data_IF_322027056902
#
_entry.id   IF_322027056902
#
_cell.length_a   1.000
_cell.length_b   1.000
_cell.length_c   1.000
_cell.angle_alpha   90.00
_cell.angle_beta   90.00
_cell.angle_gamma   90.00
#
_symmetry.space_group_name_H-M   'P 1'
#
loop_
_entity.id
_entity.type
_entity.pdbx_description
1 polymer ?
#
# COMPACT_ATOMS: atom_id res chain seq x y z
N UNK A 1 -8.14 9.84 2.14
CA UNK A 1 -7.58 10.28 0.83
C UNK A 1 -6.02 9.33 1.10
N UNK A 2 -5.50 8.91 0.23
CA UNK A 2 -4.61 8.36 0.18
C UNK A 2 -3.44 8.59 0.79
N UNK A 3 -2.44 7.80 1.54
CA UNK A 3 -1.40 8.13 2.77
C UNK A 3 -2.02 9.03 3.86
N UNK A 4 -3.09 9.77 4.20
CA UNK A 4 -2.86 10.16 4.91
C UNK A 4 -4.61 9.25 5.70
N UNK A 5 -4.83 8.68 7.16
CA UNK A 5 -5.80 8.65 7.35
C UNK A 5 -6.31 8.49 9.21
N UNK A 6 -7.36 9.36 9.21
CA UNK A 6 -7.44 9.75 10.69
C UNK A 6 -7.43 8.50 11.43
N UNK A 7 -8.09 7.48 11.29
CA UNK A 7 -8.37 6.26 11.52
C UNK A 7 -7.92 4.77 10.86
N UNK A 8 -7.54 4.01 11.25
CA UNK A 8 -7.58 3.05 11.23
C UNK A 8 -7.09 1.46 11.95
N UNK A 9 -8.63 0.84 12.07
CA UNK A 9 -8.37 -0.10 13.06
C UNK A 9 -7.53 -0.87 13.18
N UNK A 10 -6.32 -1.22 12.48
CA UNK A 10 -5.58 -2.57 12.77
C UNK A 10 -4.14 -2.10 13.46
N UNK A 11 -4.75 -0.97 13.63
CA UNK A 11 -3.67 -0.18 14.69
C UNK A 11 -3.69 -0.41 16.52
N UNK A 12 -5.46 -0.83 16.93
CA UNK A 12 -5.78 -1.33 17.20
C UNK A 12 -5.67 -2.07 17.94
N UNK A 13 -4.93 -3.09 19.58
CA UNK A 13 -5.19 -4.52 19.65
C UNK A 13 -3.09 -5.26 18.80
N UNK A 14 -2.53 -3.55 18.75
CA UNK A 14 -0.52 -4.04 18.65
C UNK A 14 -0.31 -3.01 18.92
N UNK A 15 0.95 -3.47 19.46
CA UNK A 15 1.66 -2.68 20.28
C UNK A 15 3.32 -2.62 19.70
N UNK A 16 4.11 -1.62 19.58
CA UNK A 16 5.63 -2.36 19.06
C UNK A 16 6.51 -2.09 20.56
N UNK A 17 7.11 -3.43 20.97
CA UNK A 17 8.12 -3.53 21.62
C UNK A 17 9.33 -2.41 21.09
N UNK A 18 9.87 -1.60 21.97
CA UNK A 18 10.97 -0.68 21.99
C UNK A 18 12.26 -1.08 22.01
N UNK A 19 12.25 -2.47 23.10
CA UNK A 19 13.62 -3.40 23.01
C UNK A 19 14.12 -3.85 21.63
N UNK A 20 13.05 -4.64 20.96
CA UNK A 20 13.17 -4.84 20.02
C UNK A 20 12.85 -4.43 18.66
N UNK A 21 12.02 -3.66 18.72
CA UNK A 21 11.68 -2.85 17.36
C UNK A 21 10.61 -3.86 16.87
N UNK A 22 10.12 -4.75 17.24
CA UNK A 22 9.11 -5.74 16.88
C UNK A 22 7.48 -5.10 17.12
N UNK A 23 6.95 -5.67 16.29
CA UNK A 23 5.17 -5.52 16.34
C UNK A 23 4.55 -6.49 17.06
N UNK A 24 4.03 -6.32 18.59
CA UNK A 24 3.27 -7.29 19.02
C UNK A 24 1.92 -7.10 19.46
N UNK A 25 1.23 -8.32 19.90
CA UNK A 25 -0.02 -8.11 19.98
C UNK A 25 -0.30 -7.78 21.09
N UNK A 26 -1.08 -6.64 21.56
CA UNK A 26 -1.53 -6.47 22.96
C UNK A 26 -3.44 -7.18 22.99
N UNK A 27 -3.72 -7.62 23.97
CA UNK A 27 -5.02 -7.86 24.98
C UNK A 27 -6.05 -6.92 24.26
N UNK A 28 -7.24 -7.09 23.99
CA UNK A 28 -8.09 -6.51 23.92
C UNK A 28 -8.87 -7.40 25.08
N UNK A 29 -9.86 -6.54 26.02
CA UNK A 29 -10.62 -6.65 27.00
C UNK A 29 -11.77 -6.65 26.48
N UNK A 30 -12.47 -5.81 25.90
CA UNK A 30 -13.74 -5.96 25.31
C UNK A 30 -13.66 -4.23 24.48
N UNK A 31 -14.92 -4.40 24.02
CA UNK A 31 -15.20 -3.20 23.36
C UNK A 31 -16.85 -3.40 22.54
N UNK A 32 -17.04 -2.24 21.82
CA UNK A 32 -18.31 -2.15 21.42
C UNK A 32 -18.54 -1.33 20.29
N UNK A 33 -19.43 -1.60 19.23
CA UNK A 33 -19.26 -0.70 17.85
C UNK A 33 -20.69 -0.85 17.61
N UNK A 34 -21.00 0.58 17.32
CA UNK A 34 -22.75 1.30 16.64
C UNK A 34 -21.84 2.19 15.33
N UNK A 35 -22.88 1.32 14.17
CA UNK A 35 -22.77 2.12 13.23
C UNK A 35 -24.15 1.65 12.20
N UNK A 36 -24.78 3.21 11.75
CA UNK A 36 -25.81 2.68 10.98
C UNK A 36 -26.47 4.23 10.30
N UNK A 37 -27.49 3.94 10.01
CA UNK A 37 -28.48 5.37 9.30
C UNK A 37 -29.17 6.14 10.29
N UNK A 38 -29.75 7.04 11.04
CA UNK A 38 -30.63 7.03 11.88
C UNK A 38 -32.10 7.21 10.39
N UNK A 39 -31.48 8.07 9.23
CA UNK A 39 -32.49 8.42 8.59
C UNK A 39 -31.94 8.43 7.07
N UNK A 40 -32.56 9.43 6.27
CA UNK A 40 -31.89 9.16 5.02
C UNK A 40 -30.96 10.13 4.77
N UNK A 41 -30.88 11.18 5.74
CA UNK A 41 -29.69 12.59 5.69
C UNK A 41 -28.78 11.92 6.60
N UNK A 42 -28.77 10.88 7.40
CA UNK A 42 -27.76 11.15 8.93
C UNK A 42 -27.27 9.88 9.00
N UNK A 43 -25.93 9.85 8.88
CA UNK A 43 -25.16 8.77 9.35
C UNK A 43 -24.32 8.63 10.67
N UNK A 44 -24.19 7.93 11.59
CA UNK A 44 -23.55 8.03 12.97
C UNK A 44 -22.69 6.35 12.63
N UNK A 45 -21.62 6.55 13.71
CA UNK A 45 -20.54 5.68 13.91
C UNK A 45 -20.22 5.96 15.13
N UNK A 46 -20.06 4.69 16.14
CA UNK A 46 -19.43 4.87 17.21
C UNK A 46 -19.07 3.87 17.37
N UNK A 47 -17.38 3.74 18.23
CA UNK A 47 -16.43 2.20 18.62
C UNK A 47 -15.86 2.98 20.23
N UNK A 48 -15.88 2.07 20.65
CA UNK A 48 -15.10 2.31 22.19
C UNK A 48 -14.63 0.87 22.14
N UNK A 49 -13.63 0.92 21.92
CA UNK A 49 -12.25 -0.15 22.49
C UNK A 49 -11.48 -0.43 23.92
N UNK A 50 -11.38 -1.34 24.81
CA UNK A 50 -10.40 -0.95 25.84
C UNK A 50 -9.39 -2.35 25.54
N UNK A 51 -7.99 -1.91 25.42
CA UNK A 51 -6.70 -2.82 25.40
C UNK A 51 -6.27 -3.46 26.84
N UNK A 52 -5.75 -4.09 26.70
CA UNK A 52 -5.30 -4.35 28.26
C UNK A 52 -3.53 -3.77 28.51
N UNK A 53 -2.92 -3.85 29.36
CA UNK A 53 -1.52 -3.65 29.85
C UNK A 53 -0.81 -4.82 29.14
N UNK A 54 0.77 -4.55 29.18
CA UNK A 54 1.55 -5.52 28.91
C UNK A 54 2.67 -5.09 29.62
N UNK A 55 3.09 -5.22 31.37
CA UNK A 55 4.03 -4.92 31.88
C UNK A 55 6.04 -5.12 31.23
N UNK A 56 5.74 -6.51 30.32
CA UNK A 56 7.06 -6.48 30.17
C UNK A 56 7.65 -5.54 29.14
N UNK A 57 6.77 -4.81 28.78
CA UNK A 57 6.86 -3.49 27.58
C UNK A 57 6.34 -1.70 27.77
N UNK A 58 6.41 -2.30 28.93
CA UNK A 58 5.66 -1.25 29.80
C UNK A 58 4.56 -0.27 29.29
N UNK A 59 3.75 -0.93 28.70
CA UNK A 59 2.34 -0.75 28.15
C UNK A 59 0.64 -0.66 28.88
N UNK A 60 0.57 0.76 29.08
CA UNK A 60 -0.40 0.85 29.80
C UNK A 60 -1.49 0.51 29.11
N UNK A 61 -2.68 -0.06 30.21
CA UNK A 61 -4.70 -0.25 29.63
C UNK A 61 -4.35 1.27 28.81
N UNK A 62 -5.03 0.84 27.96
CA UNK A 62 -5.61 1.70 26.59
C UNK A 62 -6.70 1.94 26.20
N UNK A 63 -7.58 3.03 26.34
CA UNK A 63 -8.90 3.23 25.72
C UNK A 63 -9.09 3.72 24.05
N UNK A 64 -9.59 3.25 23.67
CA UNK A 64 -9.63 3.95 21.91
C UNK A 64 -11.29 4.33 21.84
N UNK A 65 -12.12 5.26 21.56
CA UNK A 65 -13.02 5.66 21.44
C UNK A 65 -12.90 6.30 19.79
N UNK A 66 -14.11 6.35 18.76
CA UNK A 66 -14.01 6.80 17.71
C UNK A 66 -15.48 7.26 17.89
N UNK A 67 -15.54 8.80 17.39
CA UNK A 67 -17.12 8.80 17.17
C UNK A 67 -17.47 9.60 15.71
N UNK A 68 -17.89 8.86 14.57
CA UNK A 68 -18.44 9.96 13.40
C UNK A 68 -19.77 10.23 13.49
N UNK A 69 -19.89 11.64 12.55
CA UNK A 69 -21.30 12.06 12.31
C UNK A 69 -21.07 12.59 10.54
N UNK A 70 -22.30 12.18 9.82
CA UNK A 70 -22.27 12.40 8.46
C UNK A 70 -23.40 12.96 8.16
N UNK A 71 -23.54 14.19 7.59
CA UNK A 71 -24.74 14.21 6.69
C UNK A 71 -24.42 14.82 5.58
N UNK A 72 -26.16 13.95 5.13
CA UNK A 72 -26.12 14.05 3.81
C UNK A 72 -26.36 16.03 3.50
N UNK A 73 -26.00 16.11 2.35
CA UNK A 73 -26.34 17.62 1.62
C UNK A 73 -26.36 17.58 0.18
N UNK A 74 -27.47 18.56 -0.36
CA UNK A 74 -27.80 19.07 -2.16
C UNK A 74 -27.65 17.33 -2.45
N UNK A 75 -28.01 17.01 -3.18
CA UNK A 75 -28.99 15.57 -3.97
C UNK A 75 -27.81 14.40 -3.79
N UNK A 76 -26.45 14.52 -3.12
CA UNK A 76 -25.41 14.00 -3.14
C UNK A 76 -24.01 13.42 -2.48
N UNK A 77 -24.40 15.28 -2.06
CA UNK A 77 -23.00 15.16 -0.88
C UNK A 77 -23.54 15.25 0.07
N UNK A 78 -22.04 15.04 1.22
CA UNK A 78 -22.01 14.97 2.35
C UNK A 78 -21.17 15.90 3.26
N UNK A 79 -21.24 15.85 4.06
CA UNK A 79 -20.14 16.47 5.44
C UNK A 79 -19.85 15.81 6.47
N UNK A 80 -18.96 15.42 6.97
CA UNK A 80 -19.08 14.65 8.02
C UNK A 80 -17.67 15.41 8.92
N UNK A 81 -18.31 15.02 10.41
CA UNK A 81 -16.96 15.12 11.41
C UNK A 81 -16.47 13.95 12.22
N UNK A 82 -15.36 13.98 12.53
CA UNK A 82 -14.80 12.71 13.00
C UNK A 82 -14.02 13.06 14.32
N UNK A 83 -14.35 12.62 15.29
CA UNK A 83 -13.44 12.52 16.62
C UNK A 83 -12.98 11.30 17.13
N UNK A 84 -11.66 10.97 17.27
CA UNK A 84 -10.92 9.75 17.92
C UNK A 84 -10.78 10.15 19.27
N UNK A 85 -10.23 9.49 20.19
CA UNK A 85 -9.79 9.83 21.19
C UNK A 85 -8.67 8.41 21.67
N UNK A 86 -7.82 8.76 21.71
CA UNK A 86 -7.06 7.40 22.47
C UNK A 86 -6.60 8.21 24.10
N UNK A 87 -6.82 6.80 24.80
CA UNK A 87 -6.34 7.65 26.22
C UNK A 87 -5.75 6.39 27.32
N UNK A 88 -4.59 6.70 27.68
CA UNK A 88 -3.86 5.55 28.43
C UNK A 88 -4.17 5.91 29.58
N UNK A 89 -4.40 4.92 30.49
CA UNK A 89 -4.13 4.30 31.99
C UNK A 89 -3.40 3.86 32.87
N UNK A 90 -2.70 4.84 33.70
CA UNK A 90 -1.21 4.17 34.60
C UNK A 90 -1.63 3.66 35.89
N UNK A 91 -2.85 2.76 35.73
CA UNK A 91 -2.80 2.44 37.27
C UNK A 91 -1.67 1.39 37.89
N UNK A 92 -1.38 0.79 37.32
CA UNK A 92 -0.46 -0.58 37.47
C UNK A 92 1.50 -0.70 37.27
N UNK A 93 1.47 0.09 36.08
CA UNK A 93 2.91 0.31 35.81
C UNK A 93 3.61 1.57 36.52
N UNK A 94 4.50 1.50 37.06
CA UNK A 94 5.78 2.46 37.87
C UNK A 94 6.34 3.09 36.93
N UNK A 95 5.83 3.70 35.63
CA UNK A 95 6.91 3.91 34.67
C UNK A 95 6.10 5.68 34.66
N UNK A 96 7.26 6.56 34.57
CA UNK A 96 7.25 7.86 33.85
C UNK A 96 6.48 7.70 32.40
N UNK A 97 5.50 8.84 32.20
CA UNK A 97 5.16 8.66 30.77
C UNK A 97 6.46 9.33 29.95
N UNK A 98 6.94 10.39 30.61
CA UNK A 98 8.27 10.90 29.74
C UNK A 98 8.96 9.71 29.11
N UNK A 99 9.52 8.24 28.90
CA UNK A 99 9.78 7.75 28.17
C UNK A 99 8.88 6.93 27.44
N UNK A 100 7.33 6.65 27.67
CA UNK A 100 6.74 6.03 26.90
C UNK A 100 5.52 5.32 27.45
N UNK A 101 4.39 5.42 26.95
CA UNK A 101 3.71 5.75 25.45
C UNK A 101 2.79 7.05 25.96
N UNK A 102 2.42 7.67 24.96
CA UNK A 102 1.86 9.05 25.11
C UNK A 102 0.86 8.44 25.93
N UNK A 103 0.22 10.05 27.40
CA UNK A 103 -0.64 9.49 27.85
C UNK A 103 -2.07 9.66 27.11
N UNK A 104 -2.10 10.72 26.21
CA UNK A 104 -3.18 11.00 25.07
C UNK A 104 -2.87 11.25 23.46
N UNK A 105 -3.95 10.91 22.96
CA UNK A 105 -3.62 11.51 21.92
C UNK A 105 -5.41 11.21 20.95
N UNK A 106 -5.50 12.95 20.55
CA UNK A 106 -6.63 13.04 20.46
C UNK A 106 -7.11 13.75 18.93
N UNK A 107 -7.76 13.15 18.21
CA UNK A 107 -8.07 13.56 17.15
C UNK A 107 -9.24 14.62 16.42
N UNK A 108 -9.15 15.31 15.59
CA UNK A 108 -10.84 15.58 15.38
C UNK A 108 -10.89 16.01 13.94
N UNK A 109 -11.96 15.81 12.90
CA UNK A 109 -11.62 16.18 11.60
C UNK A 109 -12.90 16.42 11.26
N UNK A 110 -13.32 17.77 10.23
CA UNK A 110 -14.32 17.39 9.29
C UNK A 110 -13.19 17.20 7.46
N UNK A 111 -14.82 16.37 6.91
CA UNK A 111 -14.68 15.75 6.01
C UNK A 111 -15.56 16.59 5.10
N UNK A 112 -15.43 16.82 4.00
CA UNK A 112 -16.52 17.00 2.49
C UNK A 112 -16.23 16.56 1.00
N UNK A 113 -17.24 15.36 1.11
CA UNK A 113 -17.53 14.74 -0.06
C UNK A 113 -18.67 15.32 -1.10
N UNK A 114 -18.26 15.47 -2.14
CA UNK A 114 -18.50 16.08 -3.22
C UNK A 114 -18.75 14.90 -4.57
N UNK A 115 -20.27 15.28 -5.05
CA UNK A 115 -21.25 14.12 -5.69
C UNK A 115 -21.77 15.03 -6.66
N UNK A 116 -21.38 15.53 -7.56
CA UNK A 116 -22.61 15.93 -8.35
C UNK A 116 -23.94 14.75 -9.07
N UNK A 117 -25.01 15.74 -9.23
CA UNK A 117 -26.24 14.83 -9.47
C UNK A 117 -26.09 13.79 -10.36
N UNK A 118 -25.78 14.24 -11.67
CA UNK A 118 -24.95 13.55 -13.13
C UNK A 118 -23.63 12.70 -12.68
N UNK A 119 -22.83 12.66 -11.66
CA UNK A 119 -21.66 11.87 -11.58
C UNK A 119 -20.25 12.49 -12.39
N UNK A 120 -20.74 13.56 -12.81
CA UNK A 120 -19.73 14.01 -14.04
C UNK A 120 -18.71 14.84 -12.84
N UNK A 121 -18.98 15.36 -11.73
CA UNK A 121 -17.92 16.44 -10.44
C UNK A 121 -18.06 15.04 -9.17
N UNK A 122 -16.94 14.69 -8.74
CA UNK A 122 -17.02 14.30 -7.57
C UNK A 122 -15.61 14.65 -7.03
N UNK A 123 -15.42 14.74 -5.60
CA UNK A 123 -14.44 15.00 -4.91
C UNK A 123 -14.69 15.18 -3.62
N UNK A 124 -13.34 15.49 -2.86
CA UNK A 124 -13.22 14.90 -1.09
C UNK A 124 -12.52 17.04 -0.89
N UNK A 125 -12.82 16.97 0.07
CA UNK A 125 -11.77 18.10 0.78
C UNK A 125 -11.92 17.75 2.67
N UNK A 126 -10.67 17.52 3.11
CA UNK A 126 -10.94 17.32 4.80
C UNK A 126 -10.02 18.30 5.27
N UNK A 127 -9.79 18.40 6.70
CA UNK A 127 -9.13 19.38 7.62
C UNK A 127 -9.37 18.34 8.49
N UNK A 128 -8.31 17.73 9.06
CA UNK A 128 -7.89 17.35 10.71
C UNK A 128 -6.86 17.65 11.77
N UNK A 129 -7.01 17.48 12.84
CA UNK A 129 -5.93 17.88 13.78
C UNK A 129 -5.95 16.90 14.44
N UNK A 130 -4.47 16.86 14.94
CA UNK A 130 -4.15 15.94 16.34
C UNK A 130 -3.88 16.52 17.50
N UNK A 131 -4.00 16.42 18.69
CA UNK A 131 -4.01 16.70 20.03
C UNK A 131 -3.31 15.74 20.88
N UNK A 132 -1.96 16.16 21.77
CA UNK A 132 -1.04 15.01 22.24
C UNK A 132 -0.70 16.03 23.46
N UNK A 133 -0.04 15.36 24.65
CA UNK A 133 0.82 16.20 25.36
C UNK A 133 1.98 16.76 25.28
N UNK A 134 2.47 16.55 24.10
CA UNK A 134 3.41 17.76 23.76
C UNK A 134 3.36 19.35 23.63
N UNK A 135 2.14 19.89 22.79
CA UNK A 135 1.03 20.37 22.68
C UNK A 135 2.05 21.36 21.48
N UNK A 136 2.55 20.37 20.72
CA UNK A 136 3.37 20.73 19.35
C UNK A 136 2.62 21.75 18.56
N UNK A 137 2.93 22.32 17.67
CA UNK A 137 2.32 23.39 16.38
C UNK A 137 2.50 22.06 15.63
N UNK A 138 2.00 22.78 14.01
CA UNK A 138 1.74 21.51 12.89
C UNK A 138 1.45 20.59 12.93
N UNK A 139 0.22 20.59 13.62
CA UNK A 139 -0.34 19.27 14.17
C UNK A 139 -1.50 18.53 12.62
N UNK A 140 -1.80 19.37 11.96
CA UNK A 140 -3.23 19.17 11.37
C UNK A 140 -2.36 18.32 9.46
N UNK A 141 -3.41 17.55 9.35
CA UNK A 141 -3.08 17.24 7.85
C UNK A 141 -4.66 17.82 6.86
N UNK A 142 -4.44 17.73 6.07
CA UNK A 142 -5.53 19.39 5.29
C UNK A 142 -4.91 18.24 3.80
N UNK A 143 -6.26 18.75 2.71
CA UNK A 143 -6.33 18.72 1.51
C UNK A 143 -7.73 17.94 0.51
N UNK A 144 -7.43 17.69 -0.48
CA UNK A 144 -8.44 16.85 -1.19
C UNK A 144 -8.48 16.55 -2.69
N UNK A 145 -9.44 16.25 -3.10
CA UNK A 145 -9.20 15.76 -4.72
C UNK A 145 -10.32 16.43 -5.35
N UNK A 146 -10.20 16.78 -6.51
CA UNK A 146 -11.65 16.91 -7.34
C UNK A 146 -11.62 16.15 -8.75
N UNK A 147 -12.47 15.56 -9.02
CA UNK A 147 -12.54 14.67 -10.26
C UNK A 147 -13.52 15.42 -11.41
N UNK A 148 -13.21 15.49 -12.43
CA UNK A 148 -14.30 15.74 -13.66
C UNK A 148 -14.40 14.96 -14.48
N UNK A 149 -15.10 14.46 -14.98
CA UNK A 149 -15.10 12.82 -15.44
C UNK A 149 -16.57 12.76 -16.44
N UNK A 150 -16.33 13.07 -17.68
CA UNK A 150 -17.03 12.51 -19.06
C UNK A 150 -16.82 11.39 -19.93
N UNK A 151 -17.24 11.28 -20.88
CA UNK A 151 -16.88 10.01 -21.98
C UNK A 151 -15.63 10.39 -22.10
N UNK A 152 -15.51 11.76 -22.66
CA UNK A 152 -14.39 12.29 -23.47
C UNK A 152 -13.31 13.13 -22.73
N UNK A 153 -13.39 13.26 -21.50
CA UNK A 153 -12.17 14.24 -20.79
C UNK A 153 -12.38 13.10 -18.83
N UNK A 154 -11.08 12.68 -18.52
CA UNK A 154 -11.15 12.83 -17.46
C UNK A 154 -9.90 13.14 -16.31
N UNK A 155 -9.92 14.11 -15.50
CA UNK A 155 -9.02 15.40 -15.08
C UNK A 155 -9.55 15.29 -13.82
N UNK A 156 -8.32 15.24 -13.03
CA UNK A 156 -8.20 14.70 -11.38
C UNK A 156 -7.09 15.79 -11.28
N UNK A 157 -7.28 16.81 -10.22
CA UNK A 157 -6.10 17.60 -9.52
C UNK A 157 -6.76 17.14 -7.63
N UNK A 158 -5.62 16.56 -7.22
CA UNK A 158 -5.60 16.49 -6.07
C UNK A 158 -4.26 17.52 -5.18
N UNK A 159 -4.52 18.10 -3.87
CA UNK A 159 -3.75 18.70 -2.80
C UNK A 159 -3.44 18.19 -1.84
N UNK A 160 -2.94 17.92 -1.00
CA UNK A 160 -2.53 17.53 0.62
C UNK A 160 -1.10 18.11 0.85
N UNK A 161 -1.53 19.07 2.37
CA UNK A 161 -0.78 19.25 3.18
C UNK A 161 -0.65 18.50 4.64
N UNK A 162 0.36 18.18 5.11
CA UNK A 162 0.65 17.50 6.57
C UNK A 162 1.51 17.84 7.39
N UNK A 163 1.20 18.75 8.05
CA UNK A 163 2.29 19.34 9.23
C UNK A 163 3.34 18.32 10.24
N UNK A 164 4.24 18.65 10.21
CA UNK A 164 5.58 18.30 11.04
C UNK A 164 5.00 17.40 11.73
N UNK A 165 4.35 17.71 12.99
CA UNK A 165 3.96 17.12 14.41
C UNK A 165 2.60 16.52 14.08
N UNK A 166 1.99 16.37 12.80
CA UNK A 166 0.83 16.04 12.67
C UNK A 166 0.68 14.08 13.06
N UNK A 167 0.12 13.81 14.15
CA UNK A 167 0.05 12.27 14.78
C UNK A 167 -1.13 11.76 15.01
N UNK A 168 -1.43 11.00 14.31
CA UNK A 168 -2.37 10.27 14.09
C UNK A 168 -2.30 8.68 14.82
N UNK A 169 -2.16 8.38 15.89
CA UNK A 169 -1.99 7.11 16.69
C UNK A 169 -2.40 6.19 16.03
N UNK A 170 -3.92 6.48 16.37
CA UNK A 170 -4.88 5.60 16.30
C UNK A 170 -5.22 5.66 14.40
N UNK A 171 -4.71 6.36 13.03
CA UNK A 171 -4.71 6.14 11.99
C UNK A 171 -3.03 5.95 11.53
N UNK A 172 -2.63 6.97 10.38
CA UNK A 172 -1.50 6.78 9.61
C UNK A 172 -1.02 8.28 8.98
N UNK A 173 -0.42 8.81 9.20
CA UNK A 173 0.57 9.61 8.30
C UNK A 173 1.58 8.55 7.44
N UNK A 174 1.94 8.19 5.74
CA UNK A 174 2.97 7.45 5.42
C UNK A 174 4.16 8.79 4.79
N UNK A 175 3.64 10.24 5.38
CA UNK A 175 4.96 10.99 5.01
C UNK A 175 4.20 12.67 5.31
N UNK A 176 4.94 13.07 6.81
CA UNK A 176 4.88 13.98 7.58
C UNK A 176 5.70 15.33 6.66
N UNK A 177 5.36 16.95 7.23
CA UNK A 177 5.98 17.86 6.71
C UNK A 177 6.27 17.93 5.46
N UNK A 178 5.22 17.79 4.55
CA UNK A 178 5.06 17.69 3.29
C UNK A 178 3.47 18.48 2.48
N UNK A 179 4.01 19.26 1.66
CA UNK A 179 2.91 19.89 0.59
C UNK A 179 3.22 19.13 -0.78
N UNK A 180 2.02 18.80 -1.16
CA UNK A 180 1.74 17.84 -2.37
C UNK A 180 0.62 18.28 -3.28
N UNK A 181 0.86 18.41 -4.63
CA UNK A 181 -0.01 18.65 -5.62
C UNK A 181 -0.09 18.01 -7.34
N UNK A 182 -0.86 17.27 -7.02
CA UNK A 182 -1.11 16.13 -8.23
C UNK A 182 -2.12 16.36 -8.95
N UNK A 183 -1.99 16.24 -10.28
CA UNK A 183 -2.92 16.35 -11.50
C UNK A 183 -2.55 15.30 -12.65
N UNK A 184 -3.46 14.59 -12.77
CA UNK A 184 -4.09 13.90 -14.28
C UNK A 184 -4.78 14.44 -15.35
N UNK A 185 -4.97 13.92 -16.48
CA UNK A 185 -5.62 14.45 -16.99
C UNK A 185 -5.82 13.67 -18.42
N UNK A 186 -6.40 13.30 -18.84
CA UNK A 186 -7.10 11.94 -20.14
C UNK A 186 -7.91 12.90 -20.90
N UNK A 187 -7.38 12.60 -22.49
CA UNK A 187 -8.20 12.48 -23.68
C UNK A 187 -8.77 11.32 -24.10
N UNK A 188 -9.92 10.75 -24.40
CA UNK A 188 -10.41 9.62 -24.67
C UNK A 188 -11.10 10.02 -25.76
N UNK A 189 -11.00 8.76 -26.76
CA UNK A 189 -11.31 9.09 -28.33
C UNK A 189 -12.10 7.52 -28.34
N UNK A 190 -12.97 7.22 -29.22
CA UNK A 190 -13.89 6.05 -29.42
C UNK A 190 -13.88 6.07 -30.90
N UNK A 191 -13.53 5.84 -31.67
CA UNK A 191 -13.42 4.97 -33.15
C UNK A 191 -14.83 4.14 -33.29
N UNK A 192 -14.88 4.41 -33.82
CA UNK A 192 -16.83 3.80 -34.77
C UNK A 192 -16.18 2.21 -35.13
N UNK A 193 -15.17 2.87 -36.07
CA UNK A 193 -15.12 1.04 -37.00
C UNK A 193 -13.78 0.54 -36.75
N UNK A 194 -13.27 0.00 -35.37
CA UNK A 194 -12.00 -0.51 -35.23
C UNK A 194 -12.31 -1.63 -33.79
N UNK A 195 -11.06 -2.92 -34.41
CA UNK A 195 -11.15 -3.42 -32.96
C UNK A 195 -10.63 -2.30 -31.40
N UNK A 196 -10.88 -1.03 -31.66
CA UNK A 196 -10.32 -0.51 -30.44
C UNK A 196 -11.71 0.28 -30.33
N UNK A 197 -11.93 -0.35 -28.62
CA UNK A 197 -13.22 0.55 -27.88
C UNK A 197 -12.76 1.74 -27.60
N UNK A 198 -11.25 2.30 -26.99
CA UNK A 198 -10.96 3.81 -26.71
C UNK A 198 -9.53 3.64 -27.06
N UNK A 199 -8.70 4.88 -26.90
CA UNK A 199 -7.67 5.25 -26.83
C UNK A 199 -7.61 6.84 -26.32
N UNK A 200 -6.30 7.18 -25.99
CA UNK A 200 -6.42 8.57 -26.06
C UNK A 200 -4.44 9.00 -25.27
N UNK A 201 -4.84 10.12 -25.36
CA UNK A 201 -3.09 10.96 -24.83
C UNK A 201 -3.71 11.09 -23.17
N UNK A 202 -2.92 11.51 -22.45
CA UNK A 202 -2.79 11.98 -20.98
C UNK A 202 -1.48 12.68 -20.76
N UNK A 203 -1.50 13.11 -19.60
CA UNK A 203 -0.67 13.64 -19.04
C UNK A 203 -1.19 13.84 -17.81
N UNK A 204 0.33 13.52 -16.71
CA UNK A 204 0.13 13.62 -15.33
C UNK A 204 1.30 14.24 -14.28
N UNK A 205 1.01 15.14 -13.45
CA UNK A 205 2.30 15.16 -12.26
C UNK A 205 2.18 15.41 -11.33
N UNK A 206 3.25 14.70 -10.73
CA UNK A 206 2.85 14.71 -8.96
C UNK A 206 4.22 16.06 -8.55
N UNK A 207 3.83 16.54 -7.38
CA UNK A 207 4.88 17.92 -7.26
C UNK A 207 4.89 17.52 -5.30
N UNK A 208 6.10 17.14 -4.46
CA UNK A 208 5.95 16.74 -3.44
C UNK A 208 7.17 18.04 -2.58
N UNK A 209 6.69 18.92 -1.99
CA UNK A 209 7.40 19.66 -1.29
C UNK A 209 7.77 20.06 0.29
N UNK A 210 8.49 20.94 1.03
CA UNK A 210 8.22 21.06 2.35
C UNK A 210 8.89 22.62 2.49
N UNK A 211 8.56 23.36 3.39
CA UNK A 211 9.55 24.79 3.90
C UNK A 211 11.14 25.20 4.06
N UNK A 212 11.45 23.84 4.19
CA UNK A 212 13.25 23.62 4.93
C UNK A 212 13.67 23.05 3.75
N UNK A 213 13.31 21.96 3.22
CA UNK A 213 14.10 21.50 1.52
C UNK A 213 13.75 22.05 0.26
N UNK A 214 12.25 22.90 0.36
CA UNK A 214 11.78 22.86 -0.89
C UNK A 214 11.11 22.08 -1.89
N UNK A 215 11.91 21.43 -2.73
CA UNK A 215 11.83 20.53 -3.91
C UNK A 215 11.90 19.30 -3.65
N UNK A 216 11.30 18.09 -3.26
CA UNK A 216 11.63 17.03 -2.60
C UNK A 216 11.55 15.80 -3.86
N UNK A 217 10.56 15.60 -3.91
CA UNK A 217 10.13 14.80 -5.00
C UNK A 217 9.28 15.46 -6.40
N UNK A 218 9.22 15.19 -7.46
CA UNK A 218 8.08 15.43 -8.49
C UNK A 218 8.56 14.27 -9.90
N UNK A 219 6.91 14.32 -10.56
CA UNK A 219 7.27 13.39 -11.89
C UNK A 219 6.10 14.38 -12.57
N UNK A 220 6.32 14.05 -13.72
CA UNK A 220 5.80 14.42 -14.92
C UNK A 220 5.61 13.32 -15.81
N UNK A 221 4.87 12.45 -16.34
CA UNK A 221 4.23 11.96 -17.18
C UNK A 221 3.56 12.80 -18.46
N UNK A 222 4.29 12.11 -20.25
CA UNK A 222 3.24 12.21 -21.33
C UNK A 222 3.09 10.37 -21.16
N UNK A 223 1.46 10.65 -21.70
CA UNK A 223 1.08 9.37 -21.52
C UNK A 223 0.52 8.82 -22.50
N UNK A 224 -0.03 7.78 -23.11
CA UNK A 224 -0.91 6.97 -23.92
C UNK A 224 -1.54 5.84 -24.00
N UNK A 225 -2.90 5.61 -23.88
CA UNK A 225 -3.39 4.41 -23.89
C UNK A 225 -4.40 3.94 -24.78
N UNK A 226 -4.26 2.80 -25.04
CA UNK A 226 -5.81 2.04 -25.77
C UNK A 226 -6.08 0.65 -24.75
N UNK A 227 -7.54 0.59 -24.94
CA UNK A 227 -8.74 -0.43 -24.81
C UNK A 227 -9.11 -0.70 -25.93
N UNK A 228 -8.98 -2.19 -26.00
CA UNK A 228 -9.34 -2.99 -27.56
C UNK A 228 -10.74 -3.50 -27.04
N UNK A 229 -11.93 -3.94 -27.57
CA UNK A 229 -13.34 -4.59 -27.86
C UNK A 229 -12.89 -5.89 -27.51
N UNK A 230 -12.02 -6.73 -27.19
CA UNK A 230 -11.43 -7.92 -27.06
C UNK A 230 -11.20 -7.64 -25.22
N UNK A 231 -10.83 -6.13 -24.92
CA UNK A 231 -10.54 -6.37 -23.50
C UNK A 231 -9.37 -5.72 -22.74
N UNK A 232 -8.50 -6.32 -24.53
CA UNK A 232 -6.63 -6.06 -23.95
C UNK A 232 -6.61 -4.65 -23.51
N UNK A 233 -5.70 -4.24 -22.90
CA UNK A 233 -5.08 -2.79 -22.59
C UNK A 233 -3.83 -2.87 -22.73
N UNK A 234 -3.45 -1.74 -22.89
CA UNK A 234 -2.02 -1.26 -23.08
C UNK A 234 -1.96 0.07 -22.81
N UNK A 235 -0.91 0.45 -22.19
CA UNK A 235 -0.56 1.80 -21.55
C UNK A 235 1.21 2.07 -21.64
N UNK A 236 1.20 3.21 -22.36
CA UNK A 236 3.01 3.86 -22.38
C UNK A 236 3.23 5.12 -21.87
N UNK A 237 3.94 5.46 -20.68
CA UNK A 237 4.30 6.82 -20.21
C UNK A 237 5.95 7.02 -20.67
N UNK A 238 6.41 8.42 -20.84
CA UNK A 238 7.28 8.71 -20.51
C UNK A 238 7.20 9.74 -19.73
N UNK A 239 8.47 9.45 -18.94
CA UNK A 239 8.60 10.09 -17.57
C UNK A 239 9.76 10.48 -17.11
N UNK A 240 9.40 11.79 -16.35
CA UNK A 240 10.75 12.63 -15.96
C UNK A 240 10.49 12.35 -14.63
N UNK A 241 11.62 12.53 -13.71
CA UNK A 241 11.41 12.09 -12.02
C UNK A 241 12.75 12.74 -11.47
N UNK A 242 12.60 13.15 -10.46
CA UNK A 242 13.23 13.87 -9.58
C UNK A 242 13.19 13.32 -7.96
N UNK A 243 14.32 13.12 -7.47
CA UNK A 243 14.30 12.20 -5.99
C UNK A 243 15.35 13.52 -5.26
N UNK A 244 15.19 13.65 -3.82
CA UNK A 244 16.33 14.32 -2.87
C UNK A 244 15.86 12.94 -2.08
N UNK A 245 17.32 12.23 -1.71
CA UNK A 245 17.65 11.64 -0.43
C UNK A 245 17.53 12.59 0.81
N UNK A 246 16.79 11.87 1.68
CA UNK A 246 16.98 12.64 3.20
C UNK A 246 17.99 11.47 3.73
N UNK A 247 18.41 10.48 3.52
CA UNK A 247 19.15 9.18 4.44
C UNK A 247 19.73 8.97 3.28
N UNK A 248 21.06 8.70 3.55
CA UNK A 248 21.88 7.26 2.41
C UNK A 248 20.91 6.29 1.97
N UNK A 249 21.12 5.74 0.91
CA UNK A 249 20.30 4.73 0.10
C UNK A 249 21.45 4.01 -0.74
N UNK A 250 21.17 2.44 -0.38
CA UNK A 250 21.45 1.57 -1.36
C UNK A 250 20.38 1.26 -2.51
N UNK A 251 20.77 1.96 -3.75
CA UNK A 251 19.76 1.52 -4.97
C UNK A 251 19.74 0.39 -5.48
N UNK A 252 21.01 -0.76 -5.43
CA UNK A 252 21.08 -1.86 -5.64
C UNK A 252 20.30 -3.17 -4.67
N UNK A 253 20.14 -2.81 -3.65
CA UNK A 253 19.53 -3.48 -2.72
C UNK A 253 20.20 -5.26 -2.06
N UNK A 254 21.47 -4.57 -2.33
CA UNK A 254 22.45 -6.14 -2.18
C UNK A 254 23.30 -5.56 -0.74
N UNK A 255 23.23 -4.67 -0.09
CA UNK A 255 24.00 -4.04 1.37
C UNK A 255 25.20 -3.64 0.34
N UNK A 256 25.62 -2.93 -0.64
CA UNK A 256 26.62 -2.28 -1.07
C UNK A 256 26.71 -0.94 -0.36
N UNK A 257 27.83 -0.27 -1.21
CA UNK A 257 27.39 0.90 -1.04
C UNK A 257 26.44 1.85 -1.17
N UNK A 258 26.33 3.34 0.11
CA UNK A 258 24.91 3.79 -0.52
C UNK A 258 25.10 5.07 -0.93
N UNK A 259 24.40 5.74 -1.95
CA UNK A 259 24.22 7.08 -1.95
C UNK A 259 24.50 7.84 -1.00
N UNK A 260 24.59 8.91 -1.15
CA UNK A 260 24.82 9.71 0.15
C UNK A 260 23.29 10.55 0.11
N UNK A 261 23.41 11.07 1.61
CA UNK A 261 22.39 11.87 1.81
C UNK A 261 22.71 13.18 1.63
N UNK A 262 21.48 13.93 1.35
CA UNK A 262 21.30 15.37 0.94
C UNK A 262 21.46 15.39 -0.61
N UNK A 263 21.72 14.29 -1.06
CA UNK A 263 22.10 14.16 -2.88
C UNK A 263 20.31 14.47 -3.43
N UNK A 264 20.41 14.49 -4.66
CA UNK A 264 18.97 14.51 -5.27
C UNK A 264 19.48 14.09 -7.08
N UNK A 265 18.61 12.98 -7.37
CA UNK A 265 19.17 12.76 -8.95
C UNK A 265 17.46 13.02 -9.74
N UNK A 266 18.07 13.10 -11.18
CA UNK A 266 17.13 13.32 -12.35
C UNK A 266 17.02 12.16 -13.30
N UNK A 267 16.28 11.66 -13.57
CA UNK A 267 15.78 10.54 -14.31
C UNK A 267 14.70 10.71 -15.57
N UNK A 268 15.36 9.54 -16.73
CA UNK A 268 14.22 9.47 -17.22
C UNK A 268 14.12 7.98 -17.90
N UNK A 269 12.72 8.00 -17.83
CA UNK A 269 11.83 6.66 -18.21
C UNK A 269 11.33 6.04 -18.82
N UNK A 270 11.50 5.24 -19.69
CA UNK A 270 9.86 4.37 -20.24
C UNK A 270 9.01 3.46 -19.19
N UNK A 271 8.06 3.82 -18.88
CA UNK A 271 7.11 2.70 -18.73
C UNK A 271 5.97 2.01 -19.45
N UNK A 272 5.96 0.91 -19.50
CA UNK A 272 5.00 0.35 -20.27
C UNK A 272 4.10 -1.38 -19.68
N UNK A 273 2.68 -0.86 -20.15
CA UNK A 273 1.95 -1.95 -18.91
C UNK A 273 1.34 -2.60 -20.08
N UNK A 274 0.72 -3.68 -20.28
CA UNK A 274 0.02 -4.74 -21.11
C UNK A 274 -0.88 -5.34 -20.23
N UNK A 275 -2.39 -5.66 -20.89
CA UNK A 275 -3.00 -6.39 -20.08
C UNK A 275 -3.68 -7.38 -21.40
N UNK A 276 -3.82 -8.58 -21.64
CA UNK A 276 -4.47 -9.27 -22.61
C UNK A 276 -5.77 -9.78 -22.52
N UNK A 277 -6.45 -10.25 -23.71
CA UNK A 277 -7.74 -10.52 -23.27
C UNK A 277 -8.12 -11.90 -21.86
N UNK A 278 -8.24 -11.46 -20.96
CA UNK A 278 -8.61 -12.61 -20.08
C UNK A 278 -9.86 -13.32 -19.81
N UNK A 279 -10.61 -13.51 -21.20
CA UNK A 279 -11.35 -14.39 -21.58
C UNK A 279 -10.96 -15.32 -22.64
N UNK A 280 -9.60 -15.27 -22.67
CA UNK A 280 -9.09 -16.39 -23.29
C UNK A 280 -7.99 -17.45 -22.32
N UNK A 281 -7.85 -18.74 -22.70
CA UNK A 281 -7.44 -19.90 -22.05
C UNK A 281 -5.65 -18.91 -21.76
N UNK A 282 -5.47 -18.37 -22.37
CA UNK A 282 -4.18 -18.22 -22.09
C UNK A 282 -3.88 -16.50 -22.02
N UNK A 283 -3.91 -16.05 -21.13
CA UNK A 283 -3.72 -14.39 -20.76
C UNK A 283 -2.32 -13.94 -19.87
N UNK A 284 -2.16 -12.91 -20.27
CA UNK A 284 -1.05 -12.12 -19.62
C UNK A 284 -0.83 -11.03 -18.86
N UNK A 285 -0.44 -10.49 -17.69
CA UNK A 285 -0.42 -9.00 -17.65
C UNK A 285 1.45 -8.66 -17.40
N UNK A 286 1.61 -7.60 -18.17
CA UNK A 286 3.00 -7.30 -18.14
C UNK A 286 2.87 -5.95 -17.57
N UNK A 287 4.40 -5.70 -16.79
CA UNK A 287 4.64 -4.14 -16.60
C UNK A 287 6.53 -4.26 -16.98
N UNK A 288 6.74 -2.93 -17.74
CA UNK A 288 7.98 -3.03 -17.73
C UNK A 288 8.38 -1.38 -17.45
N UNK A 289 9.49 -1.14 -16.69
CA UNK A 289 10.29 -0.23 -16.52
C UNK A 289 11.75 0.34 -16.89
N UNK A 290 12.20 0.95 -17.81
CA UNK A 290 13.27 1.12 -18.13
C UNK A 290 13.88 2.30 -18.53
N UNK A 291 14.71 2.73 -18.35
CA UNK A 291 15.79 3.88 -18.25
C UNK A 291 16.79 4.13 -16.90
N UNK A 292 16.97 5.65 -16.72
CA UNK A 292 17.83 5.77 -15.78
C UNK A 292 17.32 5.41 -14.56
N UNK A 293 17.93 5.49 -13.60
CA UNK A 293 17.83 4.59 -11.75
C UNK A 293 18.33 5.42 -11.25
N UNK A 294 18.57 6.47 -9.90
CA UNK A 294 19.46 7.44 -9.81
C UNK A 294 20.84 7.89 -10.65
N UNK A 295 21.96 7.33 -10.05
CA UNK A 295 23.05 7.51 -11.04
C UNK A 295 23.30 6.73 -11.97
N UNK A 296 22.79 5.55 -12.57
CA UNK A 296 22.75 4.81 -13.21
C UNK A 296 21.58 3.96 -14.07
N UNK A 297 21.31 2.85 -14.60
CA UNK A 297 20.46 2.78 -15.40
C UNK A 297 19.73 0.91 -14.83
N UNK A 298 18.10 0.85 -15.17
CA UNK A 298 17.47 -0.03 -14.39
C UNK A 298 16.41 -0.32 -15.75
N UNK A 299 16.32 -1.84 -15.66
CA UNK A 299 15.60 -2.39 -16.60
C UNK A 299 14.73 -3.37 -15.61
N UNK A 300 13.44 -3.44 -15.51
CA UNK A 300 12.67 -3.93 -14.31
C UNK A 300 11.26 -4.48 -15.60
N UNK A 301 11.31 -5.42 -15.76
CA UNK A 301 10.38 -6.53 -15.96
C UNK A 301 9.51 -7.30 -15.20
N UNK A 302 8.07 -7.08 -15.18
CA UNK A 302 7.42 -7.81 -14.35
C UNK A 302 6.19 -8.32 -15.10
N UNK A 303 5.00 -9.43 -14.40
CA UNK A 303 4.13 -10.21 -14.90
C UNK A 303 3.61 -11.17 -14.77
N UNK A 304 2.47 -11.83 -15.04
CA UNK A 304 2.05 -12.67 -14.38
C UNK A 304 1.57 -13.56 -16.03
N UNK A 305 2.06 -14.43 -16.25
CA UNK A 305 1.57 -15.19 -17.36
C UNK A 305 0.34 -16.47 -16.80
N UNK A 306 -1.03 -15.93 -17.21
CA UNK A 306 -1.98 -17.12 -16.83
C UNK A 306 -1.97 -18.52 -17.73
N UNK A 307 -2.30 -19.89 -17.58
CA UNK A 307 -3.03 -20.47 -18.47
C UNK A 307 -4.03 -21.51 -17.70
N UNK A 308 -5.40 -21.13 -17.94
CA UNK A 308 -6.74 -21.50 -17.33
C UNK A 308 -6.81 -23.29 -18.47
N UNK A 309 -7.14 -24.25 -17.59
CA UNK A 309 -7.81 -25.36 -18.48
C UNK A 309 -8.81 -25.68 -17.60
N UNK A 310 -10.06 -25.30 -18.12
CA UNK A 310 -11.34 -25.01 -18.04
C UNK A 310 -12.18 -26.90 -18.08
N UNK A 311 -12.47 -27.31 -17.16
CA UNK A 311 -12.90 -26.94 -15.81
C UNK A 311 -11.83 -26.98 -14.99
N UNK A 312 -11.11 -27.66 -14.78
CA UNK A 312 -10.12 -28.22 -13.87
C UNK A 312 -9.29 -27.27 -12.96
N UNK A 313 -9.44 -25.90 -13.46
CA UNK A 313 -8.49 -25.19 -12.89
C UNK A 313 -7.37 -23.68 -13.75
N UNK A 314 -6.28 -23.27 -13.02
CA UNK A 314 -5.44 -22.57 -13.88
C UNK A 314 -4.05 -22.69 -12.97
N UNK A 315 -2.78 -22.61 -14.06
CA UNK A 315 -1.69 -22.32 -14.00
C UNK A 315 -1.12 -21.18 -14.27
N UNK A 316 -0.32 -20.83 -13.37
CA UNK A 316 -0.07 -19.18 -13.36
C UNK A 316 1.31 -19.14 -12.84
N UNK A 317 2.30 -18.07 -13.49
CA UNK A 317 3.74 -18.00 -13.80
C UNK A 317 3.92 -16.27 -13.06
N UNK A 318 4.39 -16.27 -11.97
CA UNK A 318 4.36 -14.97 -11.68
C UNK A 318 5.78 -14.88 -11.75
N UNK A 319 6.15 -13.52 -12.05
CA UNK A 319 7.58 -13.20 -12.26
C UNK A 319 7.80 -11.34 -11.87
N UNK A 320 9.33 -11.33 -11.41
CA UNK A 320 9.89 -9.69 -11.71
C UNK A 320 11.43 -9.99 -11.47
N UNK A 321 11.77 -9.27 -12.93
CA UNK A 321 13.15 -9.13 -12.91
C UNK A 321 13.88 -7.97 -12.95
N UNK A 322 14.67 -7.62 -12.20
CA UNK A 322 15.36 -6.22 -12.16
C UNK A 322 16.92 -6.56 -12.55
N UNK A 323 17.10 -5.58 -13.22
CA UNK A 323 18.85 -5.72 -13.77
C UNK A 323 19.19 -4.11 -13.19
N UNK A 324 19.85 -3.89 -12.69
CA UNK A 324 20.31 -2.62 -11.90
C UNK A 324 22.09 -2.68 -12.68
N UNK A 325 22.38 -1.44 -13.04
CA UNK A 325 23.43 -1.19 -13.31
C UNK A 325 23.94 0.55 -12.81
N UNK A 326 24.85 0.55 -12.01
CA UNK A 326 25.36 1.32 -11.43
C UNK A 326 27.01 1.89 -11.72
N UNK A 327 27.52 2.59 -11.97
CA UNK A 327 29.07 3.15 -11.69
C UNK A 327 29.57 2.51 -10.00
N UNK A 328 30.87 2.73 -10.44
CA UNK A 328 31.47 2.18 -9.16
C UNK A 328 31.78 3.57 -8.65
N UNK A 329 31.67 3.67 -6.91
CA UNK A 329 31.86 2.04 -6.25
C UNK A 329 30.52 1.67 -6.05
N UNK A 330 29.36 2.00 -6.69
CA UNK A 330 27.97 1.09 -6.05
C UNK A 330 27.92 0.00 -6.96
N UNK A 331 27.25 -1.18 -6.45
CA UNK A 331 27.06 -2.75 -6.59
C UNK A 331 25.94 -2.66 -7.77
N UNK A 332 26.11 -3.43 -8.72
CA UNK A 332 25.08 -3.45 -9.98
C UNK A 332 24.30 -4.66 -9.69
N UNK A 333 23.09 -5.15 -9.46
CA UNK A 333 22.61 -6.29 -9.24
C UNK A 333 21.49 -6.75 -10.11
N UNK A 334 21.34 -7.98 -10.48
CA UNK A 334 20.34 -8.77 -11.22
C UNK A 334 19.28 -9.48 -10.05
N UNK A 335 18.21 -8.99 -9.84
CA UNK A 335 17.33 -9.41 -9.03
C UNK A 335 16.33 -10.27 -9.69
N UNK A 336 15.85 -11.56 -9.21
CA UNK A 336 14.78 -12.57 -9.65
C UNK A 336 14.00 -12.94 -8.77
N UNK A 337 12.75 -12.55 -9.02
CA UNK A 337 12.00 -13.30 -8.69
C UNK A 337 10.38 -13.83 -9.16
N UNK A 338 10.19 -15.43 -8.87
CA UNK A 338 9.73 -16.29 -10.01
C UNK A 338 8.66 -17.18 -9.16
N UNK A 339 7.71 -17.05 -9.18
CA UNK A 339 6.71 -17.96 -8.55
C UNK A 339 5.63 -18.29 -9.53
N UNK A 340 5.61 -20.28 -9.76
CA UNK A 340 4.60 -20.78 -9.97
C UNK A 340 3.70 -21.20 -9.31
N UNK A 341 2.39 -21.05 -9.94
CA UNK A 341 1.11 -21.44 -9.02
C UNK A 341 0.29 -22.21 -10.13
N UNK A 342 -0.43 -23.47 -8.95
CA UNK A 342 -1.28 -24.24 -9.96
C UNK A 342 -2.89 -23.97 -8.60
N UNK A 343 -3.57 -24.08 -9.50
CA UNK A 343 -4.83 -24.29 -8.69
C UNK A 343 -5.85 -25.24 -9.38
N UNK A 344 -6.31 -26.34 -8.83
CA UNK A 344 -6.83 -27.48 -9.61
C UNK A 344 -7.94 -27.45 -8.68
N UNK A 345 -9.08 -27.90 -9.56
CA UNK A 345 -10.57 -28.28 -8.74
C UNK A 345 -10.60 -30.00 -9.27
N UNK A 346 -10.55 -30.76 -8.94
CA UNK A 346 -9.97 -31.91 -8.64
C UNK A 346 -11.42 -32.73 -9.16
N UNK A 347 -12.57 -32.47 -7.50
CA UNK A 347 -13.86 -33.22 -8.40
C UNK A 347 -14.42 -31.49 -7.37
N UNK A 348 -16.05 -31.54 -7.09
CA UNK A 348 -16.53 -30.40 -6.81
C UNK A 348 -16.44 -30.40 -4.79
N UNK A 349 -16.02 -31.02 -4.47
CA UNK A 349 -15.27 -31.00 -3.20
C UNK A 349 -13.62 -31.33 -3.32
N UNK A 350 -12.77 -31.14 -3.61
CA UNK A 350 -11.63 -31.46 -3.69
C UNK A 350 -10.47 -30.49 -4.51
N UNK A 351 -9.87 -29.72 -3.67
CA UNK A 351 -9.37 -28.79 -4.20
C UNK A 351 -7.70 -28.71 -4.18
N UNK A 352 -7.25 -28.35 -4.96
CA UNK A 352 -5.66 -28.30 -4.33
C UNK A 352 -5.06 -27.23 -4.99
N UNK A 353 -4.20 -26.61 -4.12
CA UNK A 353 -3.39 -25.55 -4.85
C UNK A 353 -2.07 -25.23 -4.27
N UNK A 354 -0.94 -24.74 -5.18
CA UNK A 354 0.42 -24.70 -4.38
C UNK A 354 1.08 -23.48 -5.46
N UNK A 355 1.64 -23.00 -4.55
CA UNK A 355 2.73 -21.74 -4.99
C UNK A 355 4.18 -22.54 -4.21
N UNK A 356 4.88 -22.24 -5.61
CA UNK A 356 6.22 -22.16 -5.44
C UNK A 356 7.12 -20.72 -5.47
N UNK A 357 7.92 -20.09 -4.83
CA UNK A 357 8.16 -18.94 -4.83
C UNK A 357 9.87 -19.15 -4.72
N UNK A 358 10.76 -18.50 -5.54
CA UNK A 358 12.10 -18.76 -5.80
C UNK A 358 12.85 -16.99 -5.56
N UNK A 359 13.70 -16.34 -4.70
CA UNK A 359 14.29 -15.28 -4.65
C UNK A 359 15.29 -15.25 -4.50
N UNK A 360 16.55 -14.42 -5.64
CA UNK A 360 17.75 -14.59 -5.32
C UNK A 360 18.70 -13.42 -4.63
N UNK A 361 17.56 -12.76 -4.00
CA UNK A 361 18.05 -11.11 -3.10
C UNK A 361 17.56 -11.78 -2.06
N UNK A 362 17.24 -12.93 -1.60
CA UNK A 362 16.99 -12.81 0.03
C UNK A 362 17.67 -14.71 -0.05
N UNK A 363 17.78 -15.45 -0.89
CA UNK A 363 19.10 -16.76 -1.11
C UNK A 363 17.31 -17.96 -0.78
N UNK A 364 16.74 -17.35 -0.91
CA UNK A 364 14.86 -18.04 -0.76
C UNK A 364 14.43 -19.09 -1.89
N UNK A 365 13.87 -20.57 -1.18
CA UNK A 365 12.79 -20.96 -2.07
C UNK A 365 11.51 -21.12 -1.05
N UNK A 366 10.52 -20.33 -1.21
CA UNK A 366 9.25 -20.92 -0.46
C UNK A 366 8.43 -21.74 -1.14
N UNK A 367 8.03 -22.73 -0.61
CA UNK A 367 6.86 -23.86 -0.97
C UNK A 367 5.47 -23.38 -0.01
N UNK A 368 4.01 -23.48 -0.63
CA UNK A 368 2.97 -23.75 0.01
C UNK A 368 1.99 -24.59 -0.64
N UNK A 369 1.68 -25.45 -0.28
CA UNK A 369 0.72 -26.55 -0.70
C UNK A 369 -0.30 -26.82 -0.09
N UNK A 370 -1.68 -26.93 -0.17
CA UNK A 370 -2.49 -27.03 0.16
C UNK A 370 -3.60 -27.92 -0.44
N UNK A 371 -3.80 -29.05 -0.06
CA UNK A 371 -5.08 -30.09 -0.30
C UNK A 371 -6.44 -29.49 0.38
N UNK A 372 -7.53 -29.15 0.12
CA UNK A 372 -8.84 -29.18 0.59
C UNK A 372 -9.92 -30.12 -0.03
N UNK A 373 -10.21 -30.67 1.17
CA UNK A 373 -11.24 -31.37 1.20
C UNK A 373 -12.60 -31.09 1.80
N UNK A 374 -13.55 -30.93 1.20
CA UNK A 374 -14.98 -30.47 1.63
C UNK A 374 -15.97 -31.91 1.72
N UNK A 375 -16.13 -31.80 2.49
CA UNK A 375 -16.86 -33.58 3.02
C UNK A 375 -18.10 -33.29 2.89
N UNK A 376 -18.90 -31.71 3.51
CA UNK A 376 -20.35 -31.79 3.70
C UNK A 376 -20.35 -30.40 3.40
N UNK A 377 -21.25 -29.10 3.01
CA UNK A 377 -21.62 -27.80 2.89
C UNK A 377 -20.83 -27.43 4.36
N UNK A 378 -20.20 -26.60 4.05
CA UNK A 378 -19.39 -25.56 5.07
C UNK A 378 -18.18 -26.76 5.92
N UNK A 379 -18.40 -27.96 5.66
CA UNK A 379 -17.33 -28.97 6.25
C UNK A 379 -16.08 -28.57 5.28
N UNK A 380 -15.39 -28.61 6.05
CA UNK A 380 -13.53 -28.26 5.23
C UNK A 380 -12.18 -29.16 6.45
N UNK A 381 -11.32 -30.36 5.50
CA UNK A 381 -10.44 -31.13 5.61
C UNK A 381 -9.37 -30.41 4.87
N UNK A 382 -8.65 -29.63 5.72
CA UNK A 382 -7.00 -29.27 5.03
C UNK A 382 -5.87 -29.85 5.46
N UNK A 383 -5.46 -30.06 4.60
CA UNK A 383 -4.02 -30.69 5.02
C UNK A 383 -2.61 -29.73 3.82
N UNK A 384 -2.47 -28.84 4.47
CA UNK A 384 -1.24 -27.83 3.80
C UNK A 384 0.14 -28.28 4.48
N UNK A 385 1.11 -27.74 3.67
CA UNK A 385 2.92 -28.02 3.78
C UNK A 385 3.04 -26.80 3.51
N UNK A 386 3.65 -26.08 4.41
CA UNK A 386 4.65 -24.95 4.30
C UNK A 386 5.98 -25.30 4.16
N UNK A 387 6.90 -24.54 3.60
CA UNK A 387 8.61 -24.36 4.30
C UNK A 387 9.07 -23.73 3.00
N UNK A 388 10.19 -23.62 3.89
CA UNK A 388 11.37 -21.79 3.38
C UNK A 388 12.66 -22.81 3.21
N UNK A 389 13.02 -22.71 2.18
CA UNK A 389 14.52 -23.21 2.00
C UNK A 389 15.60 -22.35 1.52
N UNK A 390 17.01 -22.27 1.99
CA UNK A 390 17.87 -21.50 1.75
C UNK A 390 18.16 -22.16 0.32
N UNK A 391 18.87 -21.09 -0.99
CA UNK A 391 19.13 -21.48 -2.40
C UNK A 391 20.96 -21.69 -2.29
N UNK A 392 21.14 -20.76 -1.16
CA UNK A 392 22.61 -20.55 -1.49
C UNK A 392 23.33 -20.63 0.10
N UNK A 393 24.74 -20.99 0.36
CA UNK A 393 25.43 -20.50 1.78
C UNK A 393 25.75 -19.68 1.79
N UNK A 394 24.79 -18.89 2.95
CA UNK A 394 25.12 -17.66 3.90
C UNK A 394 25.56 -17.69 4.94
N UNK A 395 26.09 -16.53 5.77
CA UNK A 395 26.60 -15.81 6.84
C UNK A 395 25.82 -14.65 7.02
N UNK A 396 24.20 -14.64 7.89
CA UNK A 396 24.05 -13.05 7.62
C UNK A 396 24.41 -12.53 8.88
N UNK A 397 24.01 -10.97 8.58
CA UNK A 397 24.67 -10.35 9.58
C UNK A 397 24.89 -10.15 11.41
N UNK A 398 24.61 -11.06 11.47
CA UNK A 398 24.81 -11.76 13.02
C UNK A 398 25.25 -13.12 13.34
N UNK A 399 26.12 -13.31 12.29
CA UNK A 399 26.96 -14.62 12.23
C UNK A 399 26.26 -15.39 12.28
N UNK A 400 25.04 -15.78 12.15
CA UNK A 400 24.29 -17.72 12.20
C UNK A 400 25.12 -17.68 10.19
N UNK A 401 25.18 -19.06 10.73
CA UNK A 401 25.72 -19.84 8.99
C UNK A 401 24.16 -20.38 8.71
N UNK A 402 24.07 -20.71 7.59
CA UNK A 402 22.73 -21.20 6.48
C UNK A 402 23.18 -22.03 5.66
N UNK A 403 22.75 -23.25 5.51
CA UNK A 403 23.87 -23.96 4.30
C UNK A 403 22.55 -24.33 3.38
N UNK A 404 22.88 -24.36 1.97
CA UNK A 404 22.08 -24.37 0.92
C UNK A 404 20.87 -25.61 1.00
N UNK A 405 19.52 -25.65 0.79
CA UNK A 405 18.78 -26.27 1.38
C UNK A 405 18.28 -26.99 2.85
N UNK A 406 19.18 -25.79 3.30
CA UNK A 406 18.60 -25.98 4.91
C UNK A 406 17.17 -25.26 4.99
N UNK A 407 15.98 -25.65 5.98
CA UNK A 407 15.09 -25.15 5.83
C UNK A 407 15.01 -23.94 6.92
N UNK A 408 14.26 -22.81 6.63
CA UNK A 408 14.51 -21.42 7.56
C UNK A 408 12.84 -21.64 8.38
N UNK A 409 12.20 -22.39 8.01
CA UNK A 409 10.68 -22.65 8.74
C UNK A 409 10.70 -23.96 8.75
N UNK A 410 9.48 -24.51 9.11
CA UNK A 410 8.99 -26.08 8.91
C UNK A 410 7.63 -25.71 9.71
N UNK A 411 6.29 -25.93 8.59
CA UNK A 411 5.46 -26.14 9.48
C UNK A 411 4.62 -26.87 8.87
N UNK A 412 3.88 -28.19 9.06
CA UNK A 412 2.48 -28.67 8.35
C UNK A 412 1.77 -28.57 9.53
N UNK A 413 0.37 -27.99 9.06
CA UNK A 413 -0.92 -27.86 10.15
C UNK A 413 -1.93 -28.40 9.20
#
# INVERSE_FOLDING_TARGET
VEGTRPFFSRRIGVARDESTGQNIQNSIYGGFRLSGKIDNNWRIGFMDIQAGEDEKINLPSTNFMVASVQRKIFTRSNIGIIAINKQAFQDSITGDFTTNPMKYNRLIGVDYNLASKNNVWNGKAFYHRSFDQNGLDSTFATGGFINYSTLKWSVNLFTRSVGANYNPEVGFARRKDIQQVAYTHWYNMYPKKSGIQSHGPGIDFDIIGNEVYGLLDWDANLMYRARYRNTATWNIRLRKEYTYLFDSFDPSGTNGEKLPAGTSYHQYLVVFNFNSDARKALFTNLSTRLGEYFNGTRINLSGILTYRYIPWGFASLNFTYNRIRLPEPYNDADLLLIGPRIDLTLTRSVFFTTFVQYNNQINNLNINSRLQWRFKPVSDIFLVYTDNYVTETFTDAEGRFFAQGQPRLRGVV
#
